data_IF_274810096391
#
_entry.id   IF_274810096391
#
_cell.length_a   1.000
_cell.length_b   1.000
_cell.length_c   1.000
_cell.angle_alpha   90.00
_cell.angle_beta   90.00
_cell.angle_gamma   90.00
#
_symmetry.space_group_name_H-M   'P 1'
#
loop_
_entity.id
_entity.type
_entity.pdbx_description
1 polymer ?
#
# COMPACT_ATOMS: atom_id res chain seq x y z
N UNK A 1 45.58 -2.03 40.83
CA UNK A 1 45.20 -3.07 41.78
C UNK A 1 44.66 -4.44 40.55
N UNK A 2 45.21 -5.61 40.87
CA UNK A 2 45.13 -6.13 40.17
C UNK A 2 44.08 -7.40 39.53
N UNK A 3 43.08 -7.51 38.89
CA UNK A 3 42.31 -8.46 38.37
C UNK A 3 42.23 -9.66 38.58
N UNK A 4 43.51 -10.12 38.52
CA UNK A 4 43.74 -12.09 38.81
C UNK A 4 44.28 -12.29 40.56
N UNK A 5 44.59 -11.02 41.50
CA UNK A 5 44.21 -11.19 42.79
C UNK A 5 42.69 -11.16 43.38
N UNK A 6 41.66 -10.45 42.78
CA UNK A 6 40.31 -10.49 43.18
C UNK A 6 39.90 -11.85 42.59
N UNK A 7 39.69 -12.49 41.33
CA UNK A 7 39.37 -13.68 40.96
C UNK A 7 40.16 -15.01 41.74
N UNK A 8 41.43 -14.78 42.53
CA UNK A 8 42.22 -15.53 43.20
C UNK A 8 41.45 -16.08 44.13
N UNK A 9 40.86 -14.24 44.73
CA UNK A 9 40.86 -14.27 46.84
C UNK A 9 38.90 -14.45 46.47
N UNK A 10 38.71 -14.67 45.45
CA UNK A 10 36.88 -15.01 44.90
C UNK A 10 37.00 -16.21 45.22
N UNK A 11 37.53 -17.39 44.46
CA UNK A 11 37.63 -18.43 44.19
C UNK A 11 38.22 -19.43 45.71
N UNK A 12 39.20 -18.53 46.61
CA UNK A 12 39.89 -18.97 47.98
C UNK A 12 37.89 -18.79 49.07
N UNK A 13 37.45 -17.65 49.06
CA UNK A 13 36.24 -17.83 49.64
C UNK A 13 35.38 -18.55 49.10
N UNK A 14 34.84 -19.24 47.81
CA UNK A 14 34.41 -19.67 47.20
C UNK A 14 34.97 -21.68 47.93
N UNK A 15 36.14 -22.22 48.27
CA UNK A 15 36.56 -23.16 48.92
C UNK A 15 36.41 -23.01 50.04
N UNK A 16 36.08 -22.31 50.82
CA UNK A 16 35.63 -22.13 51.96
C UNK A 16 33.98 -22.15 52.75
N UNK A 17 33.69 -22.26 51.13
CA UNK A 17 32.29 -22.07 51.02
C UNK A 17 31.70 -20.75 51.72
N UNK A 18 32.07 -19.59 52.25
CA UNK A 18 31.50 -18.40 52.34
C UNK A 18 31.39 -17.66 50.94
N UNK A 19 29.82 -18.08 50.31
CA UNK A 19 29.40 -17.56 49.13
C UNK A 19 29.23 -15.98 49.10
N UNK A 20 28.40 -15.48 50.20
CA UNK A 20 28.40 -14.14 50.64
C UNK A 20 29.52 -13.49 50.18
N UNK A 21 30.22 -13.83 51.07
CA UNK A 21 31.91 -13.02 51.12
C UNK A 21 32.52 -13.13 49.14
N UNK A 22 32.20 -14.26 48.93
CA UNK A 22 33.05 -13.97 47.58
C UNK A 22 32.05 -13.17 46.36
N UNK A 23 30.92 -13.01 46.49
CA UNK A 23 29.89 -11.97 46.19
C UNK A 23 30.30 -10.90 46.16
N UNK A 24 30.58 -10.35 47.78
CA UNK A 24 30.51 -8.80 47.86
C UNK A 24 32.21 -8.62 47.49
N UNK A 25 33.13 -9.47 47.68
CA UNK A 25 34.45 -9.41 46.48
C UNK A 25 33.90 -8.92 45.35
N UNK A 26 33.24 -9.69 44.60
CA UNK A 26 33.15 -9.71 43.59
C UNK A 26 32.79 -8.26 42.91
N UNK A 27 31.87 -7.99 43.80
CA UNK A 27 30.97 -6.33 43.46
C UNK A 27 32.03 -5.56 44.11
N UNK A 28 32.27 -5.56 44.89
CA UNK A 28 33.45 -4.40 45.63
C UNK A 28 34.75 -4.36 44.39
N UNK A 29 35.39 -5.19 43.53
CA UNK A 29 36.45 -5.50 42.91
C UNK A 29 35.75 -4.42 41.45
N UNK A 30 34.31 -4.81 41.09
CA UNK A 30 33.83 -4.06 39.98
C UNK A 30 33.74 -2.85 39.77
N UNK A 31 33.47 -2.33 41.48
CA UNK A 31 33.07 -0.69 41.76
C UNK A 31 34.59 0.02 41.83
N UNK A 32 35.86 -0.55 42.38
CA UNK A 32 36.79 -0.07 41.98
C UNK A 32 38.00 -0.54 40.93
N UNK A 33 37.91 -1.16 40.00
CA UNK A 33 39.06 -1.63 39.15
C UNK A 33 38.45 -0.66 38.05
N UNK A 34 39.17 -0.28 36.96
CA UNK A 34 38.57 0.71 35.70
C UNK A 34 38.70 -0.87 34.54
N UNK A 35 36.75 -0.52 34.41
CA UNK A 35 35.85 -1.20 33.73
C UNK A 35 36.63 -2.30 32.51
N UNK A 36 37.48 -1.38 31.75
CA UNK A 36 38.21 -1.90 30.80
C UNK A 36 38.99 -3.40 31.22
N UNK A 37 39.49 -3.29 32.46
CA UNK A 37 40.22 -4.49 33.14
C UNK A 37 39.49 -5.08 33.62
N UNK A 38 38.00 -5.25 33.44
CA UNK A 38 37.54 -5.97 34.19
C UNK A 38 36.74 -7.51 33.53
N UNK A 39 36.80 -7.59 32.29
CA UNK A 39 36.40 -8.86 31.14
C UNK A 39 36.61 -9.93 32.49
N UNK A 40 38.02 -10.43 32.80
CA UNK A 40 37.84 -11.68 33.23
C UNK A 40 37.24 -11.65 34.88
N UNK A 41 37.29 -10.42 35.19
CA UNK A 41 36.78 -10.77 36.48
C UNK A 41 35.07 -10.94 36.47
N UNK A 42 34.12 -10.47 35.41
CA UNK A 42 32.77 -10.25 35.58
C UNK A 42 33.04 -11.97 34.48
N UNK A 43 33.62 -12.48 33.97
CA UNK A 43 33.21 -13.87 33.22
C UNK A 43 33.31 -14.89 34.51
N UNK A 44 34.54 -14.32 35.61
CA UNK A 44 34.54 -15.37 36.75
C UNK A 44 33.31 -15.26 37.85
N UNK A 45 32.59 -13.59 37.84
CA UNK A 45 31.57 -13.57 38.87
C UNK A 45 30.29 -13.89 37.86
N UNK A 46 30.15 -13.81 36.93
CA UNK A 46 28.73 -14.60 36.09
C UNK A 46 29.44 -16.44 36.10
N UNK A 47 30.16 -16.68 36.07
CA UNK A 47 30.41 -18.42 36.72
C UNK A 47 29.95 -18.52 37.88
N UNK A 48 30.46 -17.91 38.74
CA UNK A 48 30.34 -17.69 40.43
C UNK A 48 28.72 -17.90 41.06
N UNK A 49 28.02 -16.79 40.16
CA UNK A 49 26.50 -16.60 40.43
C UNK A 49 25.75 -17.70 39.48
N UNK A 50 26.02 -18.56 38.48
CA UNK A 50 25.64 -19.80 38.05
C UNK A 50 25.58 -20.64 38.95
N UNK A 51 26.65 -20.97 39.88
CA UNK A 51 27.07 -22.05 40.54
C UNK A 51 25.94 -21.98 41.75
N UNK A 52 26.57 -21.07 42.29
CA UNK A 52 25.82 -20.84 43.76
C UNK A 52 24.92 -19.53 43.71
N UNK A 53 24.27 -18.62 43.09
CA UNK A 53 23.57 -17.55 43.29
C UNK A 53 21.71 -18.13 42.70
N UNK A 54 21.21 -17.04 43.29
CA UNK A 54 19.60 -16.82 43.06
C UNK A 54 20.12 -16.94 41.57
N UNK A 55 18.48 -16.86 41.40
CA UNK A 55 18.00 -16.85 39.85
C UNK A 55 17.75 -15.26 39.65
N UNK A 56 17.63 -14.21 40.83
CA UNK A 56 17.78 -12.84 40.53
C UNK A 56 18.85 -12.06 40.66
N UNK A 57 20.06 -13.00 41.33
CA UNK A 57 21.20 -12.51 41.31
C UNK A 57 21.73 -12.99 39.89
N UNK A 58 21.56 -13.83 39.44
CA UNK A 58 22.30 -14.27 37.82
C UNK A 58 21.38 -13.02 36.91
N UNK A 59 20.63 -12.94 36.73
CA UNK A 59 19.79 -12.24 35.99
C UNK A 59 20.67 -10.71 36.16
N UNK A 60 20.53 -10.39 36.97
CA UNK A 60 21.31 -9.23 37.69
C UNK A 60 22.70 -8.80 36.88
N UNK A 61 23.54 -9.72 36.97
CA UNK A 61 24.61 -9.75 36.59
C UNK A 61 24.76 -9.78 35.04
N UNK A 62 24.05 -10.51 34.72
CA UNK A 62 23.80 -11.22 32.87
C UNK A 62 23.47 -9.42 32.23
N UNK A 63 22.16 -8.68 33.12
CA UNK A 63 22.08 -7.39 32.57
C UNK A 63 23.13 -6.48 32.79
N UNK A 64 23.85 -6.01 34.00
CA UNK A 64 24.64 -5.49 34.27
C UNK A 64 25.90 -5.45 33.22
N UNK A 65 26.06 -7.07 32.53
CA UNK A 65 27.18 -7.26 31.99
C UNK A 65 26.59 -6.75 29.89
N UNK A 66 25.51 -6.83 29.81
CA UNK A 66 25.20 -6.73 28.52
C UNK A 66 24.59 -4.53 28.75
N UNK A 67 24.51 -4.00 29.66
CA UNK A 67 24.93 -2.74 29.98
C UNK A 67 25.73 -2.13 29.59
N UNK A 68 27.23 -2.68 30.32
CA UNK A 68 28.70 -2.01 29.79
C UNK A 68 28.86 -2.33 27.95
N UNK A 69 28.30 -3.50 27.78
CA UNK A 69 28.51 -4.02 25.94
C UNK A 69 28.28 -3.45 24.91
N UNK A 70 26.46 -2.54 25.56
CA UNK A 70 26.39 -2.06 24.92
C UNK A 70 26.68 -0.47 24.59
N UNK A 71 26.84 0.08 26.32
CA UNK A 71 27.82 1.43 26.41
C UNK A 71 28.73 1.55 25.63
N UNK A 72 29.74 0.27 25.44
CA UNK A 72 30.83 0.22 24.70
C UNK A 72 30.92 0.57 23.59
N UNK A 73 29.72 -0.21 22.85
CA UNK A 73 29.21 -0.36 21.43
C UNK A 73 28.32 1.17 21.12
N UNK A 74 27.43 1.95 21.94
CA UNK A 74 27.27 3.16 21.64
C UNK A 74 28.52 3.97 21.26
N UNK A 75 29.23 4.22 22.79
CA UNK A 75 30.67 5.02 22.64
C UNK A 75 31.55 4.68 21.33
N UNK A 76 31.75 3.66 20.77
CA UNK A 76 32.39 3.20 19.39
C UNK A 76 32.00 3.64 18.74
N UNK A 77 30.59 3.63 18.46
CA UNK A 77 29.59 3.81 17.30
C UNK A 77 27.95 4.10 17.59
N UNK A 78 28.60 5.69 17.64
CA UNK A 78 27.45 6.42 18.15
C UNK A 78 26.12 6.49 17.03
N UNK A 79 26.60 6.47 15.64
CA UNK A 79 25.56 6.06 14.50
C UNK A 79 24.38 4.70 14.67
N UNK A 80 25.11 3.93 15.07
CA UNK A 80 24.75 2.38 15.04
C UNK A 80 23.34 2.48 16.19
N UNK A 81 22.33 2.84 15.29
CA UNK A 81 20.82 2.90 15.90
C UNK A 81 20.19 1.64 17.11
N UNK A 82 20.81 0.35 16.33
CA UNK A 82 20.22 -1.09 16.58
C UNK A 82 20.85 -0.95 17.57
N UNK A 83 22.21 -0.67 17.95
CA UNK A 83 22.96 -0.84 19.48
C UNK A 83 22.40 -0.02 20.54
N UNK A 84 21.66 1.19 20.22
CA UNK A 84 20.51 1.85 20.97
C UNK A 84 19.56 1.87 21.23
N UNK A 85 18.66 0.45 20.41
CA UNK A 85 17.51 0.05 20.60
C UNK A 85 17.37 -1.22 21.10
N UNK A 86 19.10 -2.27 21.49
CA UNK A 86 18.60 -3.20 22.18
C UNK A 86 19.29 -2.48 23.71
N UNK A 87 20.13 -1.38 23.75
CA UNK A 87 20.11 -0.86 25.31
C UNK A 87 19.17 -0.24 25.71
N UNK A 88 18.13 0.33 25.05
CA UNK A 88 16.80 0.91 25.95
C UNK A 88 15.86 0.11 26.01
N UNK A 89 15.79 -1.13 25.51
CA UNK A 89 14.74 -2.01 25.54
C UNK A 89 15.83 -3.24 26.66
N UNK A 90 17.04 -2.77 27.18
CA UNK A 90 17.54 -3.45 28.38
C UNK A 90 17.11 -2.85 29.54
N UNK A 91 17.20 -0.91 29.47
CA UNK A 91 17.16 -0.07 30.71
C UNK A 91 15.71 -0.40 31.56
N UNK A 92 15.00 -0.13 30.18
CA UNK A 92 13.41 -0.37 29.98
C UNK A 92 13.09 -1.43 31.38
N UNK A 93 13.38 -2.54 31.10
CA UNK A 93 13.42 -3.21 32.14
C UNK A 93 13.88 -3.04 33.45
N UNK A 94 14.68 -1.88 33.78
CA UNK A 94 15.46 -2.13 34.72
C UNK A 94 14.22 -0.97 35.81
N UNK A 95 13.77 -0.29 35.39
CA UNK A 95 12.19 0.46 36.11
C UNK A 95 12.78 1.69 36.33
N UNK A 96 14.41 2.52 36.64
CA UNK A 96 14.22 3.87 37.02
C UNK A 96 14.40 4.77 35.54
N UNK A 97 13.11 5.04 35.38
CA UNK A 97 12.67 6.55 35.06
C UNK A 97 13.88 7.43 34.50
N UNK A 98 14.32 7.86 34.97
CA UNK A 98 15.43 8.49 35.19
C UNK A 98 16.67 8.41 34.24
N UNK A 99 17.05 7.43 34.30
CA UNK A 99 17.99 6.36 33.87
C UNK A 99 17.76 6.27 32.46
N UNK A 100 16.34 5.73 32.24
CA UNK A 100 15.99 5.63 30.69
C UNK A 100 15.45 7.04 30.23
N UNK A 101 15.13 7.52 30.83
CA UNK A 101 14.88 9.35 30.20
C UNK A 101 16.35 9.93 29.64
N UNK A 102 17.53 10.10 30.56
CA UNK A 102 18.84 10.23 30.37
C UNK A 102 19.62 9.45 29.14
N UNK A 103 19.35 8.44 29.04
CA UNK A 103 19.53 7.18 27.98
C UNK A 103 19.40 8.21 26.89
N UNK A 104 17.56 7.93 26.47
CA UNK A 104 17.20 8.68 25.75
C UNK A 104 17.24 9.93 24.93
N UNK A 105 17.43 10.51 25.71
CA UNK A 105 18.12 12.02 25.82
C UNK A 105 19.13 12.26 24.96
N UNK A 106 20.54 11.18 25.92
CA UNK A 106 21.70 10.98 24.91
C UNK A 106 21.68 10.09 23.61
N UNK A 107 20.27 9.56 23.33
CA UNK A 107 20.34 8.63 22.13
C UNK A 107 20.40 9.52 21.02
N UNK A 108 19.23 10.87 21.82
CA UNK A 108 18.37 11.61 20.54
C UNK A 108 19.25 12.94 20.15
N UNK A 109 20.62 13.28 20.84
CA UNK A 109 21.41 14.22 20.94
C UNK A 109 22.16 13.52 19.53
N UNK A 110 22.68 12.30 19.19
CA UNK A 110 23.27 11.72 18.06
C UNK A 110 22.09 12.02 16.74
N UNK A 111 22.30 12.75 16.37
CA UNK A 111 21.35 13.42 14.89
C UNK A 111 22.40 12.87 14.12
N UNK A 112 21.43 12.25 13.05
CA UNK A 112 22.19 11.30 12.12
C UNK A 112 22.87 12.24 11.23
N UNK A 113 24.29 11.86 10.90
CA UNK A 113 25.27 12.56 9.72
C UNK A 113 24.82 13.23 8.40
N UNK A 114 23.91 12.23 8.23
CA UNK A 114 23.51 12.51 6.60
C UNK A 114 21.83 12.52 6.50
N UNK A 115 21.33 13.25 5.77
CA UNK A 115 19.81 13.60 5.16
C UNK A 115 19.19 12.45 4.54
N UNK A 116 19.49 11.43 4.60
CA UNK A 116 19.06 10.72 3.74
C UNK A 116 18.07 9.84 4.87
N UNK A 117 17.01 9.76 3.84
CA UNK A 117 15.56 8.79 4.45
C UNK A 117 15.80 7.55 5.08
N UNK A 118 16.76 6.50 4.55
CA UNK A 118 17.28 5.54 5.37
C UNK A 118 17.47 5.86 6.50
N UNK A 119 18.91 6.78 7.02
CA UNK A 119 19.67 6.36 8.14
C UNK A 119 18.40 7.15 8.98
N UNK A 120 17.55 8.25 8.73
CA UNK A 120 16.32 8.82 9.78
C UNK A 120 15.19 8.29 9.68
N UNK A 121 15.27 7.14 9.15
CA UNK A 121 13.80 5.85 9.52
C UNK A 121 14.26 5.16 10.68
N UNK A 122 15.29 5.15 11.29
CA UNK A 122 15.72 4.14 11.83
C UNK A 122 15.77 5.59 13.66
N UNK A 123 16.65 6.46 13.43
CA UNK A 123 16.32 7.61 14.07
C UNK A 123 14.97 7.70 14.75
N UNK A 124 14.16 8.08 13.77
CA UNK A 124 12.30 8.28 13.91
C UNK A 124 11.73 7.65 14.90
N UNK A 125 12.46 6.04 14.87
CA UNK A 125 11.81 4.96 15.53
C UNK A 125 12.26 5.22 17.20
N UNK A 126 13.48 5.52 17.18
CA UNK A 126 14.17 5.72 18.62
C UNK A 126 12.70 7.47 19.05
N UNK A 127 12.80 8.04 18.49
CA UNK A 127 11.76 9.21 18.84
C UNK A 127 10.28 8.48 19.33
N UNK A 128 10.11 7.73 18.50
CA UNK A 128 8.58 7.36 18.82
C UNK A 128 8.80 6.10 19.74
N UNK A 129 9.94 5.23 20.34
CA UNK A 129 9.99 4.66 20.95
C UNK A 129 9.94 5.09 22.52
N UNK A 130 10.68 6.91 22.37
CA UNK A 130 10.72 7.36 23.35
C UNK A 130 9.20 7.85 23.96
N UNK A 131 8.64 8.70 22.79
CA UNK A 131 7.28 9.06 22.70
C UNK A 131 6.25 8.18 23.59
N UNK A 132 6.89 6.44 22.79
CA UNK A 132 5.83 5.46 23.89
C UNK A 132 5.90 5.34 24.92
N UNK A 133 7.26 4.98 25.39
CA UNK A 133 7.46 5.00 26.71
C UNK A 133 7.24 6.01 27.88
N UNK A 134 7.55 7.23 27.02
CA UNK A 134 6.62 8.40 27.78
C UNK A 134 5.20 8.44 28.39
N UNK A 135 4.57 7.68 27.25
CA UNK A 135 3.29 7.70 27.52
C UNK A 135 2.78 6.67 28.22
N UNK A 136 3.32 5.60 28.34
CA UNK A 136 2.22 4.24 28.80
C UNK A 136 3.23 3.92 29.79
N UNK A 137 4.69 4.34 29.65
CA UNK A 137 5.62 3.86 31.48
C UNK A 137 4.86 4.94 31.84
N UNK A 138 6.13 6.02 32.03
CA UNK A 138 5.81 7.17 33.04
C UNK A 138 4.55 8.13 32.74
N UNK A 139 3.57 7.77 31.95
CA UNK A 139 2.27 8.55 32.18
C UNK A 139 2.49 10.03 31.96
N UNK A 140 3.83 10.66 31.99
CA UNK A 140 3.82 11.89 31.84
C UNK A 140 3.43 12.44 30.16
N UNK A 141 1.98 13.12 30.73
CA UNK A 141 1.25 13.94 29.39
C UNK A 141 2.22 15.24 28.80
N UNK A 142 2.85 15.60 29.87
CA UNK A 142 3.03 16.96 29.23
C UNK A 142 4.96 16.27 28.79
N UNK A 143 5.44 16.09 29.54
CA UNK A 143 6.93 15.49 28.80
C UNK A 143 6.33 14.79 26.95
N UNK A 144 5.97 14.05 26.85
CA UNK A 144 5.30 13.44 25.77
C UNK A 144 5.10 14.95 24.75
N UNK A 145 4.61 15.58 24.71
CA UNK A 145 4.13 16.89 23.59
C UNK A 145 5.26 17.54 23.70
N UNK A 146 6.49 17.70 24.45
CA UNK A 146 7.80 18.41 24.07
C UNK A 146 8.60 17.63 23.15
N UNK A 147 8.50 16.22 23.73
CA UNK A 147 9.30 14.84 22.97
C UNK A 147 8.36 15.05 21.25
N UNK A 148 7.45 15.17 21.44
CA UNK A 148 6.93 15.18 19.74
C UNK A 148 6.96 16.66 19.05
N UNK A 149 7.08 17.41 19.99
CA UNK A 149 7.16 18.97 19.05
C UNK A 149 8.82 19.47 18.50
N UNK A 150 9.69 18.74 19.89
CA UNK A 150 11.04 18.64 19.48
C UNK A 150 11.47 17.73 18.41
N UNK A 151 10.99 16.59 18.19
CA UNK A 151 10.89 15.64 17.02
C UNK A 151 10.37 16.71 15.62
N UNK A 152 9.31 16.85 15.81
CA UNK A 152 9.01 17.64 14.40
C UNK A 152 9.71 18.73 14.09
N UNK A 153 10.32 19.62 15.06
CA UNK A 153 11.35 20.70 13.92
C UNK A 153 12.61 20.36 13.95
N UNK A 154 13.20 19.39 14.97
CA UNK A 154 14.97 18.35 14.29
C UNK A 154 14.51 18.23 12.89
N UNK A 155 13.16 17.55 12.29
CA UNK A 155 12.86 16.60 10.68
C UNK A 155 13.17 17.49 9.80
N UNK A 156 13.95 18.11 9.07
CA UNK A 156 13.67 18.97 7.70
C UNK A 156 12.92 18.39 6.97
N UNK A 157 11.53 18.99 6.82
CA UNK A 157 10.39 18.67 6.30
C UNK A 157 10.46 18.73 4.27
N UNK A 158 11.42 19.83 4.35
CA UNK A 158 11.40 20.13 3.23
C UNK A 158 12.48 18.71 1.96
N UNK A 159 12.72 18.19 2.77
CA UNK A 159 13.51 16.89 2.21
C UNK A 159 12.74 15.73 1.84
N UNK A 160 12.51 15.11 3.20
CA UNK A 160 12.01 14.14 3.74
C UNK A 160 10.75 14.49 5.08
N UNK A 161 9.75 13.67 5.08
CA UNK A 161 8.61 13.83 5.66
C UNK A 161 8.16 12.06 6.13
N UNK A 162 7.80 12.17 7.24
CA UNK A 162 7.44 10.92 8.11
C UNK A 162 6.05 11.15 8.96
N UNK A 163 5.07 11.06 7.65
CA UNK A 163 3.29 10.73 8.10
C UNK A 163 3.52 10.31 9.52
N UNK A 164 3.72 8.72 9.77
CA UNK A 164 3.35 8.23 10.67
C UNK A 164 3.87 9.19 12.42
N UNK A 165 4.86 9.96 12.05
CA UNK A 165 4.87 10.65 13.46
C UNK A 165 4.19 11.41 13.43
N UNK A 166 3.32 12.27 12.62
CA UNK A 166 2.28 13.54 12.68
C UNK A 166 0.92 12.50 13.26
N UNK A 167 1.01 11.52 12.38
CA UNK A 167 -0.56 10.40 13.30
C UNK A 167 -0.45 10.46 14.31
N UNK A 168 0.78 9.81 15.21
CA UNK A 168 1.12 9.22 16.07
C UNK A 168 0.79 10.23 17.32
N UNK A 169 1.50 11.78 17.08
CA UNK A 169 1.24 12.96 17.48
C UNK A 169 -0.45 13.32 17.83
N UNK A 170 -1.36 13.11 16.77
CA UNK A 170 -2.54 13.70 16.70
C UNK A 170 -3.45 12.66 17.91
N UNK A 171 -2.86 10.92 17.36
CA UNK A 171 -3.37 10.32 18.11
C UNK A 171 -3.40 10.11 19.94
N UNK A 172 -1.65 11.21 20.07
CA UNK A 172 -1.95 10.91 21.38
C UNK A 172 -2.46 12.62 21.88
N UNK A 173 -2.75 13.54 21.30
CA UNK A 173 -3.87 14.25 21.96
C UNK A 173 -5.20 13.84 21.76
N UNK A 174 -5.60 13.61 20.95
CA UNK A 174 -7.00 12.52 21.16
C UNK A 174 -6.91 11.77 22.73
N UNK A 175 -6.06 11.03 22.89
CA UNK A 175 -5.92 10.19 23.97
C UNK A 175 -5.89 10.74 25.70
N UNK A 176 -5.38 11.90 25.07
CA UNK A 176 -5.39 13.39 26.16
C UNK A 176 -6.54 14.21 25.95
N UNK A 177 -7.28 13.47 25.22
CA UNK A 177 -8.78 14.47 25.28
C UNK A 177 -8.66 15.82 24.38
N UNK A 178 -7.50 16.07 24.20
CA UNK A 178 -7.17 17.55 23.38
C UNK A 178 -7.18 17.45 22.27
N UNK A 179 -9.07 17.60 21.12
CA UNK A 179 -8.83 17.33 20.01
C UNK A 179 -9.02 18.91 18.90
N UNK A 180 -8.60 20.66 20.23
CA UNK A 180 -8.24 21.31 19.28
C UNK A 180 -6.46 21.16 18.74
N UNK A 181 -6.13 20.51 19.67
CA UNK A 181 -4.86 20.40 19.75
C UNK A 181 -4.06 19.34 18.34
N UNK A 182 -4.36 18.00 18.38
CA UNK A 182 -4.45 17.07 17.54
C UNK A 182 -4.99 17.91 16.24
N UNK A 183 -6.01 18.72 16.49
CA UNK A 183 -6.47 19.29 14.71
C UNK A 183 -5.18 20.49 14.30
N UNK A 184 -4.64 21.31 15.09
CA UNK A 184 -3.77 21.88 15.01
C UNK A 184 -2.54 21.35 14.57
N UNK A 185 -2.23 20.11 15.21
CA UNK A 185 -1.25 19.43 14.71
C UNK A 185 -1.30 18.88 13.23
N UNK A 186 -2.13 18.25 12.77
CA UNK A 186 -2.75 17.88 11.45
C UNK A 186 -2.50 19.05 10.31
N UNK A 187 -3.28 20.15 10.74
CA UNK A 187 -3.41 20.87 10.07
C UNK A 187 -1.92 21.64 9.58
N UNK A 188 -1.22 21.88 10.61
CA UNK A 188 0.08 22.14 10.57
C UNK A 188 1.24 21.19 9.78
N UNK A 189 0.72 19.91 9.87
CA UNK A 189 1.13 19.00 8.96
C UNK A 189 0.60 18.93 7.28
N UNK A 190 -0.35 19.49 7.01
CA UNK A 190 -0.56 19.49 6.24
C UNK A 190 -0.03 20.82 5.69
N UNK A 191 -0.38 21.60 5.75
CA UNK A 191 0.74 22.58 5.75
C UNK A 191 2.07 22.79 5.43
N UNK A 192 2.76 22.20 6.43
CA UNK A 192 4.12 21.56 5.81
C UNK A 192 4.28 20.28 5.03
N UNK A 193 3.68 19.31 4.91
CA UNK A 193 3.55 18.29 4.02
C UNK A 193 2.22 17.71 3.65
N UNK A 194 2.07 17.95 2.80
CA UNK A 194 0.64 17.66 1.52
C UNK A 194 1.01 16.07 1.45
N UNK A 195 1.41 15.08 1.85
CA UNK A 195 0.99 13.72 1.50
C UNK A 195 -0.07 12.96 1.91
N UNK A 196 -0.58 12.62 0.28
CA UNK A 196 -1.81 11.52 0.43
C UNK A 196 -1.87 11.26 1.81
N UNK A 197 -0.95 9.81 2.74
CA UNK A 197 -1.07 9.29 3.60
C UNK A 197 -1.23 10.13 4.83
N UNK A 198 -1.39 11.70 5.10
CA UNK A 198 -1.57 12.85 6.22
C UNK A 198 -3.27 12.80 6.17
N UNK A 199 -3.14 13.48 4.81
CA UNK A 199 -4.64 13.67 4.29
C UNK A 199 -5.73 12.33 4.64
N UNK A 200 -5.24 11.20 4.14
CA UNK A 200 -5.78 10.11 4.59
C UNK A 200 -6.39 9.85 6.10
N UNK A 201 -5.16 10.24 6.63
CA UNK A 201 -5.46 9.51 8.62
C UNK A 201 -5.98 10.78 9.00
N UNK A 202 -5.86 12.42 8.83
CA UNK A 202 -6.63 13.15 9.33
C UNK A 202 -8.26 13.31 8.81
N UNK A 203 -8.94 12.43 7.51
CA UNK A 203 -10.16 11.99 7.47
C UNK A 203 -11.28 10.78 7.99
N UNK A 204 -9.94 10.10 8.39
CA UNK A 204 -9.99 8.68 9.13
C UNK A 204 -10.42 9.35 10.97
N UNK A 205 -9.83 10.43 10.91
CA UNK A 205 -9.86 10.83 12.46
C UNK A 205 -10.83 11.52 12.25
N UNK A 206 -10.95 12.53 11.76
CA UNK A 206 -12.81 13.45 11.81
C UNK A 206 -13.80 12.74 11.64
N UNK A 207 -13.91 11.50 10.79
CA UNK A 207 -14.56 10.08 10.25
C UNK A 207 -15.11 9.79 11.56
N UNK A 208 -13.76 9.45 12.44
CA UNK A 208 -14.43 8.39 13.87
C UNK A 208 -14.90 9.80 14.71
N UNK A 209 -14.65 10.89 14.79
CA UNK A 209 -15.37 11.72 15.67
C UNK A 209 -16.70 12.43 15.17
N UNK A 210 -17.65 11.85 13.79
CA UNK A 210 -18.37 12.15 13.12
C UNK A 210 -18.72 13.65 12.80
N UNK A 211 -17.20 14.14 12.49
CA UNK A 211 -17.32 15.68 12.14
C UNK A 211 -17.51 15.35 10.37
N UNK A 212 -18.70 14.92 9.74
CA UNK A 212 -18.40 15.28 8.45
C UNK A 212 -18.69 16.27 7.85
N UNK A 213 -18.70 17.52 8.50
CA UNK A 213 -18.43 19.04 7.77
C UNK A 213 -17.50 18.84 7.70
N UNK A 214 -16.43 19.13 8.57
CA UNK A 214 -15.02 18.83 8.42
C UNK A 214 -14.23 18.03 7.20
N UNK A 215 -14.86 16.70 7.55
CA UNK A 215 -14.26 15.89 6.34
C UNK A 215 -14.59 16.66 4.71
N UNK A 216 -15.47 17.31 4.70
CA UNK A 216 -15.65 17.85 3.54
C UNK A 216 -14.57 18.67 3.07
N UNK A 217 -14.54 19.93 3.99
CA UNK A 217 -13.28 20.61 3.85
C UNK A 217 -11.85 20.40 3.49
N UNK A 218 -11.92 18.99 4.45
CA UNK A 218 -10.36 18.06 3.90
C UNK A 218 -10.42 17.95 2.86
N UNK A 219 -11.42 17.00 1.97
CA UNK A 219 -11.15 16.29 0.96
C UNK A 219 -11.09 17.54 -0.14
N UNK A 220 -12.08 18.89 -0.29
CA UNK A 220 -11.98 19.98 -0.98
C UNK A 220 -10.67 20.15 -1.23
N UNK A 221 -9.20 20.10 0.24
CA UNK A 221 -8.44 20.88 0.00
C UNK A 221 -7.29 19.79 -0.49
N UNK A 222 -7.70 18.47 0.11
CA UNK A 222 -6.91 17.50 -1.05
C UNK A 222 -7.17 17.13 -2.32
N UNK A 223 -8.15 17.50 -3.00
CA UNK A 223 -8.59 17.52 -4.46
C UNK A 223 -8.02 18.74 -4.76
N UNK A 224 -7.25 20.21 -4.16
CA UNK A 224 -7.12 21.53 -4.70
C UNK A 224 -5.79 20.86 -4.47
N UNK A 225 -5.08 20.02 -3.50
CA UNK A 225 -3.70 19.85 -3.64
C UNK A 225 -3.26 18.55 -5.10
N UNK A 226 -3.68 17.58 -4.96
CA UNK A 226 -3.83 16.35 -5.59
C UNK A 226 -4.73 15.89 -6.72
N UNK A 227 -5.29 17.20 -7.28
CA UNK A 227 -6.40 16.86 -8.34
C UNK A 227 -6.51 15.00 -9.15
N UNK A 228 -4.90 14.59 -9.51
CA UNK A 228 -4.70 13.75 -10.32
C UNK A 228 -5.47 12.23 -9.58
N UNK A 229 -5.30 12.10 -8.64
CA UNK A 229 -5.55 10.83 -7.73
C UNK A 229 -6.68 10.72 -7.21
N UNK A 230 -7.64 9.54 -8.24
CA UNK A 230 -8.42 8.51 -8.82
C UNK A 230 -9.16 8.49 -7.32
N UNK A 231 -8.47 7.64 -6.24
CA UNK A 231 -8.90 7.18 -4.93
C UNK A 231 -9.24 8.68 -4.26
N UNK A 232 -9.19 9.43 -4.05
CA UNK A 232 -9.09 10.10 -3.34
C UNK A 232 -10.59 10.61 -3.70
N UNK A 233 -11.53 11.33 -4.88
CA UNK A 233 -12.56 11.61 -5.63
C UNK A 233 -13.74 10.52 -5.18
N UNK A 234 -13.11 8.74 -5.34
CA UNK A 234 -14.19 7.94 -4.75
C UNK A 234 -14.18 7.64 -3.44
N UNK A 235 -13.24 7.70 -2.62
CA UNK A 235 -13.72 8.22 -1.38
C UNK A 235 -14.34 9.41 -0.61
N UNK A 236 -13.84 9.87 -1.78
CA UNK A 236 -15.04 11.21 -1.35
C UNK A 236 -16.66 11.57 -1.43
N UNK A 237 -16.85 10.63 -2.70
CA UNK A 237 -18.31 10.09 -3.47
C UNK A 237 -18.07 8.94 -2.28
N UNK A 238 -17.79 8.22 -1.87
CA UNK A 238 -18.32 7.43 -0.71
C UNK A 238 -18.77 7.69 0.19
N UNK A 239 -17.73 8.68 0.86
CA UNK A 239 -18.41 9.69 2.16
C UNK A 239 -19.93 10.32 1.96
N UNK A 240 -19.76 10.55 0.98
CA UNK A 240 -21.07 11.80 0.86
C UNK A 240 -22.41 10.33 0.40
N UNK A 241 -22.13 9.70 0.03
CA UNK A 241 -23.20 8.62 -0.24
C UNK A 241 -23.65 7.79 1.30
N UNK A 242 -22.92 7.34 2.15
CA UNK A 242 -23.04 7.07 3.22
C UNK A 242 -23.96 7.91 4.15
N UNK A 243 -23.69 9.71 3.81
CA UNK A 243 -24.32 10.68 4.66
C UNK A 243 -25.78 10.78 3.62
N UNK A 244 -26.12 10.03 2.44
CA UNK A 244 -27.36 10.36 2.20
C UNK A 244 -27.37 11.65 1.36
N UNK A 245 -26.07 11.92 1.10
CA UNK A 245 -26.07 13.20 0.01
C UNK A 245 -26.31 12.94 -1.41
N UNK A 246 -26.87 11.85 -2.33
CA UNK A 246 -26.94 11.37 -3.70
C UNK A 246 -26.67 12.58 -4.88
N UNK A 247 -27.47 13.87 -4.38
CA UNK A 247 -26.93 14.60 -5.39
C UNK A 247 -25.47 15.42 -5.14
N UNK A 248 -24.77 15.49 -3.96
CA UNK A 248 -23.21 15.81 -4.25
C UNK A 248 -22.45 15.12 -4.39
N UNK A 249 -23.03 13.89 -4.25
CA UNK A 249 -21.83 12.68 -4.20
C UNK A 249 -21.77 12.53 -6.64
N UNK A 250 -23.17 12.76 -7.13
CA UNK A 250 -23.48 13.39 -8.04
C UNK A 250 -22.16 14.11 -8.72
N UNK A 251 -22.33 15.31 -8.12
CA UNK A 251 -21.68 16.13 -8.34
C UNK A 251 -20.24 16.34 -8.23
N UNK A 252 -19.75 15.22 -7.28
CA UNK A 252 -18.17 15.08 -7.10
C UNK A 252 -17.76 13.97 -7.76
N UNK A 253 -18.49 13.03 -8.60
CA UNK A 253 -18.12 12.29 -10.06
C UNK A 253 -18.15 13.29 -10.80
N UNK A 254 -18.98 13.83 -11.35
CA UNK A 254 -19.18 14.75 -12.51
C UNK A 254 -18.13 15.57 -12.65
N UNK A 255 -18.02 16.91 -11.66
CA UNK A 255 -16.44 17.24 -10.99
C UNK A 255 -15.31 16.36 -11.53
N UNK A 256 -14.99 15.25 -11.05
CA UNK A 256 -13.84 14.37 -11.33
C UNK A 256 -13.72 13.97 -12.81
N UNK A 257 -14.81 13.48 -13.56
CA UNK A 257 -14.92 13.22 -15.26
C UNK A 257 -14.86 14.50 -15.67
N UNK A 258 -14.95 15.64 -15.08
CA UNK A 258 -14.57 17.03 -16.13
C UNK A 258 -12.77 17.16 -16.02
N UNK A 259 -12.00 16.44 -14.99
CA UNK A 259 -10.98 16.68 -14.99
C UNK A 259 -10.05 16.34 -16.24
N UNK A 260 -9.28 16.78 -16.93
CA UNK A 260 -8.32 16.37 -18.01
C UNK A 260 -7.22 15.28 -17.28
N UNK A 261 -6.74 15.64 -16.25
CA UNK A 261 -5.27 14.78 -15.96
C UNK A 261 -6.14 13.47 -14.79
N UNK A 262 -6.43 12.42 -14.74
CA UNK A 262 -6.63 11.33 -14.44
C UNK A 262 -5.93 10.20 -14.33
N UNK A 263 -5.16 9.51 -13.37
CA UNK A 263 -4.19 8.59 -13.35
C UNK A 263 -5.18 7.28 -13.73
N UNK A 264 -5.61 7.11 -13.33
CA UNK A 264 -6.85 5.78 -13.81
C UNK A 264 -8.15 6.15 -14.51
N UNK A 265 -8.66 6.77 -15.07
CA UNK A 265 -9.88 7.09 -15.39
C UNK A 265 -10.70 6.16 -15.27
N UNK A 266 -10.47 4.63 -15.75
CA UNK A 266 -11.32 3.47 -15.81
C UNK A 266 -12.16 3.31 -14.92
N UNK A 267 -11.62 3.28 -13.67
CA UNK A 267 -11.61 2.96 -11.92
C UNK A 267 -13.07 3.75 -11.61
N UNK A 268 -12.77 5.16 -11.62
CA UNK A 268 -13.28 6.13 -11.45
C UNK A 268 -14.86 5.54 -12.45
N UNK A 269 -14.90 5.95 -13.26
CA UNK A 269 -16.42 5.48 -14.70
C UNK A 269 -16.92 4.47 -14.13
N UNK A 270 -15.94 2.98 -13.19
CA UNK A 270 -16.51 1.94 -12.99
C UNK A 270 -17.30 2.53 -11.48
N UNK A 271 -16.68 2.65 -11.08
CA UNK A 271 -17.10 3.39 -9.34
C UNK A 271 -18.69 4.40 -9.63
N UNK A 272 -18.36 5.16 -10.56
CA UNK A 272 -19.77 6.05 -10.78
C UNK A 272 -20.78 5.28 -11.23
N UNK A 273 -20.50 4.11 -12.07
CA UNK A 273 -21.22 3.52 -12.87
C UNK A 273 -22.44 2.46 -11.13
N UNK A 274 -21.35 2.22 -10.50
CA UNK A 274 -21.40 0.94 -9.48
C UNK A 274 -22.38 1.83 -8.83
N UNK A 275 -22.44 3.18 -8.67
CA UNK A 275 -22.91 3.91 -7.52
C UNK A 275 -24.20 4.41 -7.87
N UNK A 276 -24.50 4.83 -9.45
CA UNK A 276 -25.97 5.15 -9.95
C UNK A 276 -26.67 3.72 -10.14
N UNK A 277 -26.03 2.43 -10.30
CA UNK A 277 -26.93 1.21 -10.30
C UNK A 277 -27.50 1.04 -8.86
N UNK A 278 -26.32 1.37 -7.94
CA UNK A 278 -27.05 0.99 -6.27
C UNK A 278 -28.26 2.23 -5.60
N UNK A 279 -28.37 3.08 -6.91
CA UNK A 279 -29.21 3.99 -6.23
C UNK A 279 -30.66 3.93 -7.35
N UNK A 280 -30.35 2.91 -8.30
CA UNK A 280 -31.25 2.35 -8.81
C UNK A 280 -32.03 3.32 -10.23
N UNK A 281 -31.09 4.26 -10.69
CA UNK A 281 -31.35 5.39 -11.22
C UNK A 281 -30.48 4.44 -12.65
N UNK A 282 -31.51 4.06 -13.62
CA UNK A 282 -30.95 3.21 -15.10
C UNK A 282 -30.96 3.81 -16.07
N UNK A 283 -32.16 5.35 -16.24
CA UNK A 283 -31.47 5.97 -17.43
C UNK A 283 -30.69 6.47 -17.39
N UNK A 284 -29.93 7.26 -15.86
CA UNK A 284 -29.10 8.09 -15.45
C UNK A 284 -27.32 7.13 -16.03
N UNK A 285 -27.58 6.07 -16.05
CA UNK A 285 -26.13 4.89 -15.90
C UNK A 285 -26.25 4.54 -17.61
N UNK A 286 -27.46 4.33 -17.86
CA UNK A 286 -27.48 4.22 -19.71
C UNK A 286 -26.54 5.26 -20.06
N UNK A 287 -26.92 6.77 -19.99
CA UNK A 287 -26.44 8.10 -20.39
C UNK A 287 -24.93 8.25 -20.00
N UNK A 288 -24.51 7.67 -18.92
CA UNK A 288 -22.95 7.38 -18.42
C UNK A 288 -21.85 6.78 -19.10
N UNK A 289 -22.95 4.78 -19.57
CA UNK A 289 -22.19 4.16 -20.64
C UNK A 289 -22.38 4.66 -21.81
N UNK A 290 -22.93 5.66 -22.70
CA UNK A 290 -22.61 6.20 -23.63
C UNK A 290 -21.98 7.25 -24.01
N UNK A 291 -21.68 7.96 -22.46
CA UNK A 291 -20.68 8.91 -22.58
C UNK A 291 -19.19 8.43 -22.35
N UNK A 292 -18.95 7.54 -21.39
CA UNK A 292 -17.68 6.57 -21.16
C UNK A 292 -17.34 6.08 -22.63
N UNK A 293 -18.41 5.47 -24.14
CA UNK A 293 -18.23 4.49 -24.90
C UNK A 293 -17.66 5.78 -26.33
N UNK A 294 -17.89 7.20 -25.56
CA UNK A 294 -18.03 8.53 -26.75
C UNK A 294 -16.06 8.35 -26.57
N UNK A 295 -15.75 8.33 -24.81
CA UNK A 295 -14.29 9.01 -24.72
C UNK A 295 -13.45 6.94 -24.81
N UNK A 296 -14.14 6.15 -24.66
CA UNK A 296 -13.09 4.96 -24.47
C UNK A 296 -13.74 3.70 -25.24
N UNK A 297 -13.36 2.81 -26.36
CA UNK A 297 -14.26 1.47 -27.29
C UNK A 297 -13.75 0.90 -26.69
N UNK A 298 -13.35 0.67 -25.53
CA UNK A 298 -12.73 -0.28 -25.13
C UNK A 298 -13.97 -1.67 -25.13
N UNK A 299 -13.75 -3.03 -25.81
CA UNK A 299 -14.81 -4.05 -25.43
C UNK A 299 -15.49 -4.68 -23.96
N UNK A 300 -14.79 -4.23 -23.03
CA UNK A 300 -14.89 -4.30 -21.27
C UNK A 300 -16.16 -3.27 -21.32
N UNK A 301 -15.79 -2.51 -21.76
CA UNK A 301 -17.43 -1.31 -21.41
C UNK A 301 -18.64 -1.87 -22.15
N UNK A 302 -18.56 -2.09 -23.49
CA UNK A 302 -19.34 -2.76 -24.10
C UNK A 302 -19.88 -4.21 -23.68
N UNK A 303 -19.29 -5.01 -23.05
CA UNK A 303 -19.66 -6.05 -22.31
C UNK A 303 -20.03 -5.76 -21.14
N UNK A 304 -19.60 -4.83 -20.29
CA UNK A 304 -20.42 -4.60 -18.98
C UNK A 304 -21.61 -3.51 -18.87
N UNK A 305 -21.99 -2.80 -20.23
CA UNK A 305 -23.01 -2.33 -20.59
C UNK A 305 -24.21 -3.43 -21.63
N UNK A 306 -23.59 -4.39 -21.52
CA UNK A 306 -24.68 -5.01 -21.87
C UNK A 306 -25.41 -6.15 -20.64
N UNK A 307 -24.46 -6.60 -19.60
CA UNK A 307 -24.69 -7.65 -18.55
C UNK A 307 -25.23 -6.51 -17.40
N UNK A 308 -25.15 -5.02 -17.66
CA UNK A 308 -26.21 -3.90 -16.77
C UNK A 308 -27.31 -4.20 -17.38
N UNK A 309 -27.75 -3.82 -18.34
CA UNK A 309 -29.18 -4.02 -18.81
C UNK A 309 -29.84 -5.45 -18.75
N UNK A 310 -28.97 -6.47 -18.65
CA UNK A 310 -29.28 -7.73 -17.98
C UNK A 310 -29.83 -8.04 -16.59
N UNK A 311 -28.95 -6.98 -15.91
CA UNK A 311 -29.50 -7.03 -13.94
C UNK A 311 -30.67 -6.51 -13.77
N UNK A 312 -30.74 -5.08 -14.84
CA UNK A 312 -32.49 -4.60 -14.70
C UNK A 312 -33.63 -5.50 -14.52
N UNK A 313 -33.33 -6.67 -15.40
CA UNK A 313 -34.49 -7.28 -15.21
C UNK A 313 -35.83 -7.01 -15.86
N UNK A 314 -36.22 -5.89 -16.79
CA UNK A 314 -37.55 -5.21 -17.86
C UNK A 314 -37.11 -6.77 -18.87
N UNK A 315 -38.65 -6.66 -18.92
CA UNK A 315 -39.18 -7.51 -20.06
C UNK A 315 -37.95 -7.48 -21.46
N UNK A 316 -37.98 -6.47 -21.64
CA UNK A 316 -36.66 -5.65 -23.15
C UNK A 316 -35.56 -5.55 -22.73
N UNK A 317 -34.97 -6.36 -21.72
CA UNK A 317 -33.62 -6.57 -21.50
C UNK A 317 -33.02 -6.95 -22.46
N UNK A 318 -33.67 -8.40 -22.67
CA UNK A 318 -32.44 -9.28 -23.95
C UNK A 318 -32.80 -8.89 -25.17
N UNK A 319 -33.59 -7.74 -25.38
CA UNK A 319 -33.66 -7.12 -26.99
C UNK A 319 -32.75 -5.82 -26.85
N UNK A 320 -32.52 -5.09 -25.45
CA UNK A 320 -31.53 -4.11 -25.71
C UNK A 320 -30.61 -4.41 -25.44
N UNK A 321 -30.04 -5.62 -24.92
CA UNK A 321 -28.55 -6.12 -24.61
C UNK A 321 -28.38 -7.04 -26.03
N UNK A 322 -29.16 -7.32 -26.82
CA UNK A 322 -28.67 -8.00 -28.10
C UNK A 322 -28.56 -6.72 -28.94
N UNK A 323 -29.10 -5.24 -28.43
CA UNK A 323 -29.02 -3.90 -29.36
C UNK A 323 -27.32 -3.58 -29.50
N UNK A 324 -27.30 -3.50 -27.97
CA UNK A 324 -25.57 -3.22 -28.03
C UNK A 324 -24.88 -3.92 -28.24
N UNK A 325 -24.49 -5.29 -28.46
CA UNK A 325 -23.79 -6.11 -28.75
C UNK A 325 -23.75 -6.19 -29.90
N UNK A 326 -24.81 -5.88 -31.05
CA UNK A 326 -24.81 -5.66 -32.51
C UNK A 326 -24.09 -3.74 -32.79
N UNK A 327 -24.50 -3.41 -31.87
CA UNK A 327 -23.83 -1.51 -32.02
C UNK A 327 -22.20 -2.04 -31.82
N UNK A 328 -21.78 -2.37 -30.58
CA UNK A 328 -20.36 -2.68 -30.66
C UNK A 328 -19.75 -3.55 -31.49
N UNK A 329 -20.10 -4.85 -31.76
CA UNK A 329 -20.29 -5.47 -33.07
C UNK A 329 -19.71 -4.41 -34.18
N UNK A 330 -20.51 -3.60 -34.60
CA UNK A 330 -20.47 -2.27 -35.41
C UNK A 330 -19.41 -1.56 -35.42
N UNK A 331 -19.19 -0.88 -33.93
CA UNK A 331 -18.18 -0.19 -34.03
C UNK A 331 -16.44 -1.15 -34.23
N UNK A 332 -16.43 -1.82 -33.09
CA UNK A 332 -15.26 -2.09 -33.43
C UNK A 332 -14.71 -3.41 -35.11
N UNK A 333 -15.53 -3.53 -35.50
CA UNK A 333 -15.68 -3.74 -37.37
C UNK A 333 -15.26 -2.46 -38.42
N UNK A 334 -15.59 -1.16 -37.86
CA UNK A 334 -14.96 -0.12 -37.99
C UNK A 334 -13.80 0.27 -37.27
N UNK A 335 -13.14 -0.66 -36.36
CA UNK A 335 -11.65 0.04 -35.92
C UNK A 335 -10.81 -0.99 -35.92
N UNK A 336 -10.98 -2.09 -36.63
CA UNK A 336 -10.36 -3.23 -37.59
C UNK A 336 -9.58 -3.36 -36.05
N UNK A 337 -10.13 -3.95 -34.86
CA UNK A 337 -9.48 -3.93 -33.72
C UNK A 337 -10.00 -6.19 -33.46
N UNK A 338 -9.53 -7.04 -34.50
CA UNK A 338 -9.86 -8.21 -34.32
C UNK A 338 -9.72 -9.05 -32.98
N UNK A 339 -9.09 -9.08 -32.23
CA UNK A 339 -8.69 -9.27 -30.77
C UNK A 339 -9.70 -8.76 -29.91
N UNK A 340 -9.95 -7.87 -29.84
CA UNK A 340 -10.97 -6.99 -29.35
C UNK A 340 -12.71 -7.63 -29.10
N UNK A 341 -12.88 -8.01 -31.19
CA UNK A 341 -14.48 -8.43 -31.88
C UNK A 341 -14.10 -9.86 -31.24
N UNK A 342 -13.19 -10.33 -30.91
CA UNK A 342 -13.02 -11.68 -30.93
C UNK A 342 -13.90 -11.94 -29.21
N UNK A 343 -13.41 -11.07 -28.20
CA UNK A 343 -13.94 -11.51 -27.16
C UNK A 343 -15.02 -10.73 -26.78
N UNK A 344 -15.40 -9.41 -27.66
CA UNK A 344 -17.03 -9.46 -27.89
C UNK A 344 -17.75 -10.77 -27.95
N UNK A 345 -17.54 -10.87 -29.31
CA UNK A 345 -17.98 -12.06 -30.01
C UNK A 345 -18.23 -13.57 -28.98
N UNK A 346 -17.45 -13.94 -28.25
CA UNK A 346 -17.74 -14.95 -27.18
C UNK A 346 -18.46 -14.83 -25.82
N UNK A 347 -18.68 -13.15 -25.60
CA UNK A 347 -19.37 -12.79 -24.73
C UNK A 347 -20.77 -12.81 -25.08
N UNK A 348 -20.77 -12.44 -26.11
CA UNK A 348 -22.45 -12.51 -27.01
C UNK A 348 -23.11 -13.55 -27.29
N UNK A 349 -21.82 -14.87 -27.57
CA UNK A 349 -22.50 -16.31 -27.41
C UNK A 349 -22.81 -16.53 -26.42
N UNK A 350 -21.93 -16.90 -25.34
CA UNK A 350 -22.34 -17.04 -23.97
C UNK A 350 -23.43 -16.15 -23.49
N UNK A 351 -24.06 -14.98 -23.74
CA UNK A 351 -25.12 -14.53 -23.91
C UNK A 351 -26.54 -15.14 -24.29
N UNK A 352 -26.19 -15.78 -25.84
CA UNK A 352 -27.28 -16.25 -26.47
C UNK A 352 -27.79 -17.89 -26.16
N UNK A 353 -26.06 -17.91 -25.36
CA UNK A 353 -26.60 -19.92 -24.53
C UNK A 353 -27.59 -19.70 -23.13
N UNK A 354 -27.42 -18.72 -22.71
CA UNK A 354 -27.96 -18.11 -21.31
C UNK A 354 -29.26 -17.84 -21.54
N UNK A 355 -29.53 -17.03 -22.49
CA UNK A 355 -30.86 -15.91 -22.36
C UNK A 355 -31.64 -16.35 -23.76
N UNK A 356 -31.07 -17.06 -25.05
CA UNK A 356 -31.48 -16.67 -26.53
C UNK A 356 -32.32 -17.63 -26.73
N UNK A 357 -32.69 -17.68 -28.03
CA UNK A 357 -33.34 -18.52 -29.01
C UNK A 357 -32.65 -19.65 -29.86
N UNK A 358 -32.45 -20.70 -30.15
CA UNK A 358 -31.76 -21.15 -31.47
C UNK A 358 -31.12 -21.20 -32.11
N UNK A 359 -32.06 -20.03 -32.89
CA UNK A 359 -31.97 -19.03 -34.07
C UNK A 359 -31.16 -18.04 -34.03
N UNK A 360 -31.10 -17.30 -32.77
CA UNK A 360 -30.33 -16.20 -32.26
C UNK A 360 -29.05 -16.64 -32.55
N UNK A 361 -28.59 -17.92 -31.57
CA UNK A 361 -26.95 -18.83 -31.27
C UNK A 361 -26.94 -18.87 -32.17
N UNK A 362 -27.29 -19.42 -33.57
CA UNK A 362 -26.95 -19.95 -34.84
C UNK A 362 -26.19 -18.41 -35.74
N UNK A 363 -26.70 -17.78 -35.28
CA UNK A 363 -26.69 -16.55 -36.14
C UNK A 363 -25.14 -15.91 -35.73
N UNK A 364 -25.28 -15.65 -34.31
CA UNK A 364 -23.82 -15.35 -33.59
C UNK A 364 -22.86 -16.33 -33.72
N UNK A 365 -22.93 -17.77 -33.62
CA UNK A 365 -22.09 -18.41 -34.23
C UNK A 365 -21.35 -19.15 -35.56
N UNK A 366 -22.14 -18.47 -36.68
CA UNK A 366 -22.14 -17.71 -38.36
C UNK A 366 -20.92 -16.65 -37.84
N UNK A 367 -21.47 -15.48 -37.09
CA UNK A 367 -20.01 -14.13 -36.75
C UNK A 367 -18.77 -14.62 -36.43
N UNK A 368 -18.57 -15.96 -35.35
CA UNK A 368 -17.46 -16.53 -35.08
C UNK A 368 -16.38 -16.30 -36.01
N UNK A 369 -15.18 -15.52 -35.63
CA UNK A 369 -13.90 -15.75 -35.88
C UNK A 369 -13.22 -17.14 -36.67
N UNK A 370 -12.80 -17.61 -37.82
CA UNK A 370 -11.59 -18.64 -37.80
C UNK A 370 -10.32 -18.35 -37.54
N UNK A 371 -9.82 -18.72 -36.59
CA UNK A 371 -8.37 -18.88 -36.47
C UNK A 371 -7.29 -19.17 -37.03
N UNK A 372 -6.46 -18.69 -37.89
CA UNK A 372 -5.49 -18.89 -39.21
C UNK A 372 -4.27 -18.84 -38.85
N UNK A 373 -2.94 -19.50 -39.18
CA UNK A 373 -2.18 -19.66 -38.66
C UNK A 373 -1.22 -18.54 -39.82
N UNK A 374 -0.84 -17.39 -39.98
CA UNK A 374 -0.02 -16.55 -40.90
C UNK A 374 1.15 -16.47 -40.38
N UNK A 375 2.11 -16.27 -41.82
CA UNK A 375 3.32 -15.92 -41.33
C UNK A 375 3.98 -14.94 -41.71
N UNK A 376 4.86 -14.42 -40.85
CA UNK A 376 5.05 -12.81 -41.17
C UNK A 376 6.69 -12.63 -41.32
N UNK A 377 7.18 -11.90 -42.30
CA UNK A 377 8.40 -12.24 -42.09
C UNK A 377 9.16 -10.74 -41.31
N UNK A 378 9.96 -10.80 -40.45
CA UNK A 378 10.53 -10.00 -39.99
C UNK A 378 11.76 -9.17 -40.71
N UNK A 379 11.73 -7.85 -40.67
CA UNK A 379 12.55 -7.23 -41.36
C UNK A 379 13.60 -6.80 -40.43
N UNK A 380 15.24 -6.71 -40.26
CA UNK A 380 15.74 -6.07 -39.24
C UNK A 380 15.97 -4.69 -39.31
N UNK A 381 16.22 -3.73 -38.58
CA UNK A 381 17.17 -1.98 -38.63
C UNK A 381 18.09 -1.55 -40.06
N UNK A 382 18.21 -2.90 -40.62
CA UNK A 382 19.41 -3.10 -41.95
C UNK A 382 18.72 -3.59 -43.18
N UNK A 383 17.06 -3.49 -43.21
CA UNK A 383 16.86 -4.45 -44.34
C UNK A 383 17.09 -5.76 -44.53
N UNK A 384 17.84 -6.30 -44.00
CA UNK A 384 18.16 -8.08 -44.05
C UNK A 384 17.08 -8.47 -43.66
N UNK A 385 16.65 -9.90 -44.18
CA UNK A 385 15.77 -10.80 -43.79
C UNK A 385 16.21 -11.61 -42.49
N UNK A 386 15.66 -11.67 -41.57
CA UNK A 386 15.66 -12.03 -40.36
C UNK A 386 14.46 -13.35 -40.05
N UNK A 387 13.89 -13.52 -40.80
CA UNK A 387 13.00 -15.01 -40.61
C UNK A 387 11.42 -14.64 -40.74
N UNK A 388 10.48 -15.75 -40.32
CA UNK A 388 9.44 -16.08 -39.96
C UNK A 388 9.06 -16.23 -38.96
N UNK A 389 8.18 -15.14 -38.54
CA UNK A 389 7.33 -15.28 -37.46
C UNK A 389 5.85 -15.89 -37.50
N UNK A 390 5.64 -17.13 -37.26
CA UNK A 390 4.10 -17.28 -36.83
C UNK A 390 3.51 -16.77 -36.12
N UNK A 391 2.52 -15.97 -36.30
CA UNK A 391 1.29 -15.37 -35.32
C UNK A 391 0.01 -15.91 -35.80
N UNK A 392 -0.95 -15.63 -35.17
CA UNK A 392 -2.57 -16.10 -35.14
C UNK A 392 -3.32 -14.94 -35.80
N UNK A 393 -3.66 -14.98 -36.85
CA UNK A 393 -4.68 -13.64 -37.23
C UNK A 393 -6.16 -14.36 -37.10
N UNK A 394 -7.29 -13.49 -37.22
CA UNK A 394 -8.59 -14.08 -36.47
C UNK A 394 -9.18 -13.60 -37.74
N UNK A 395 -9.61 -14.14 -38.79
CA UNK A 395 -10.79 -14.10 -39.82
C UNK A 395 -12.26 -14.11 -39.66
N UNK A 396 -12.54 -13.15 -39.54
CA UNK A 396 -14.10 -13.25 -39.68
C UNK A 396 -14.70 -13.60 -41.07
N UNK A 397 -15.87 -13.93 -41.14
CA UNK A 397 -16.40 -14.54 -42.56
C UNK A 397 -17.20 -13.28 -43.07
N UNK A 398 -17.77 -12.23 -42.77
CA UNK A 398 -17.94 -11.32 -43.12
C UNK A 398 -17.10 -10.27 -43.62
N UNK A 399 -15.36 -10.18 -43.76
CA UNK A 399 -14.43 -9.95 -44.03
C UNK A 399 -13.73 -10.92 -45.18
N UNK A 400 -14.36 -11.78 -45.23
CA UNK A 400 -13.87 -12.80 -46.59
C UNK A 400 -14.91 -12.39 -47.93
N UNK A 401 -16.17 -11.91 -47.71
CA UNK A 401 -16.98 -11.28 -48.33
C UNK A 401 -16.70 -10.19 -49.68
N UNK A 402 -15.37 -9.35 -48.62
CA UNK A 402 -15.34 -8.21 -49.40
C UNK A 402 -13.10 -8.39 -50.24
N UNK A 403 -12.91 -9.62 -49.77
CA UNK A 403 -11.75 -10.54 -50.35
C UNK A 403 -11.81 -10.74 -52.19
N UNK A 404 -11.22 -10.20 -52.84
CA UNK A 404 -11.56 -10.17 -54.36
C UNK A 404 -11.26 -11.70 -54.94
N UNK A 405 -10.15 -12.35 -54.05
CA UNK A 405 -9.06 -13.34 -53.91
C UNK A 405 -9.84 -14.44 -53.58
N UNK A 406 -11.35 -14.82 -53.23
CA UNK A 406 -11.43 -15.66 -52.37
C UNK A 406 -13.26 -16.07 -53.49
N UNK A 407 -13.29 -15.19 -54.11
CA UNK A 407 -14.52 -14.92 -54.75
C UNK A 407 -14.27 -16.08 -55.75
N UNK A 408 -12.63 -15.47 -56.55
CA UNK A 408 -12.31 -16.35 -57.53
C UNK A 408 -11.67 -17.75 -57.27
N UNK A 409 -11.02 -18.04 -55.72
CA UNK A 409 -11.34 -19.32 -55.18
C UNK A 409 -12.40 -20.14 -55.28
N UNK A 410 -13.44 -19.89 -54.53
CA UNK A 410 -15.00 -20.36 -54.24
C UNK A 410 -15.44 -20.38 -56.10
N UNK A 411 -15.12 -19.61 -56.67
CA UNK A 411 -15.67 -20.02 -58.51
C UNK A 411 -14.80 -21.22 -58.66
N UNK A 412 -13.75 -21.30 -58.70
CA UNK A 412 -13.06 -22.74 -59.13
C UNK A 412 -13.30 -23.78 -58.18
N UNK A 413 -13.54 -23.93 -56.86
CA UNK A 413 -13.83 -24.98 -56.51
C UNK A 413 -15.53 -25.19 -56.88
N UNK A 414 -16.10 -24.54 -57.06
CA UNK A 414 -17.30 -24.81 -57.50
C UNK A 414 -17.91 -25.18 -58.97
N UNK A 415 -16.49 -25.28 -60.07
CA UNK A 415 -16.03 -25.23 -61.15
C UNK A 415 -15.85 -26.64 -61.47
N UNK A 416 -14.67 -27.34 -60.46
CA UNK A 416 -14.22 -28.49 -60.08
C UNK A 416 -15.43 -29.58 -59.56
N UNK A 417 -16.51 -29.29 -58.71
CA UNK A 417 -17.12 -29.83 -58.17
C UNK A 417 -18.37 -29.63 -59.86
N UNK A 418 -18.52 -29.29 -60.24
CA UNK A 418 -19.30 -29.22 -61.54
C UNK A 418 -18.49 -29.99 -62.81
N UNK A 419 -17.33 -29.95 -62.67
CA UNK A 419 -16.59 -30.80 -63.45
C UNK A 419 -16.99 -32.26 -63.18
N UNK A 420 -16.48 -32.89 -61.71
CA UNK A 420 -16.67 -34.37 -61.40
C UNK A 420 -18.42 -34.70 -60.68
N UNK A 421 -19.62 -33.94 -61.30
CA UNK A 421 -20.84 -34.45 -61.81
C UNK A 421 -21.11 -34.55 -63.27
N UNK A 422 -20.27 -34.31 -63.96
CA UNK A 422 -20.72 -34.49 -65.55
C UNK A 422 -19.54 -35.45 -65.86
N UNK A 423 -19.08 -36.24 -65.40
CA UNK A 423 -17.98 -36.90 -65.98
C UNK A 423 -18.90 -38.67 -65.05
#
# INVERSE_FOLDING_TARGET
MDEKLFVSFAKFEERQKEHERAKVIYKYALDNIPKQYAQELFKNYTIHEKRYGDRSGIENVIVNKRKFQYEEEVKSNPSNYDAWFDYLRLIEGESDEDVVRELYERAIANVPPAEEKRLWRRYIYLWINYALYEELEAKDSGRTREVYKACIDLIPHKKFTFAKIWLMFACFEIRQKNLPAARKVLGHAIGVCSKDKLFKGYIELELQLREFGRCRILYEKFIEHSPENCTTWMKYAELETILGDIERARGIYELAIAQPRLDMPEVLWKAYIDFEVEQEEYQKTRKLYRRLLERTQHVKVWISFAKFELSIGDENCVAMSRSIYKEAHRRLKNADEKEERLVLLEAWKDFEEELGTEDSLENVQKLMPKRVKKRRQIETEDGSDAGWEEYYDYIFPADEANAPNLKLLAMAKMWKQGAEEND
#
